data_IF_646689132344
#
_entry.id   IF_646689132344
#
_cell.length_a   1.000
_cell.length_b   1.000
_cell.length_c   1.000
_cell.angle_alpha   90.00
_cell.angle_beta   90.00
_cell.angle_gamma   90.00
#
_symmetry.space_group_name_H-M   'P 1'
#
loop_
_entity.id
_entity.type
_entity.pdbx_description
1 polymer ?
#
# COMPACT_ATOMS: atom_id res chain seq x y z
N UNK A 1 36.36 43.41 -0.45
CA UNK A 1 34.97 43.47 0.57
C UNK A 1 34.64 41.45 -0.43
N UNK A 2 34.38 40.54 0.41
CA UNK A 2 34.04 39.39 -0.23
C UNK A 2 32.56 39.52 -0.40
N UNK A 3 31.89 38.90 -1.36
CA UNK A 3 31.00 38.48 -1.79
C UNK A 3 30.35 37.50 -1.14
N UNK A 4 29.56 37.17 0.19
CA UNK A 4 29.39 35.44 0.32
C UNK A 4 28.41 35.32 -0.47
N UNK A 5 27.94 34.51 -1.45
CA UNK A 5 27.27 34.03 -2.09
C UNK A 5 26.51 32.96 -1.66
N UNK A 6 25.45 33.77 -0.49
CA UNK A 6 24.18 32.50 0.06
C UNK A 6 23.85 31.64 -0.97
N UNK A 7 24.25 30.24 -1.25
CA UNK A 7 23.49 29.48 -1.99
C UNK A 7 22.37 28.62 -0.87
N UNK A 8 21.39 29.01 -0.88
CA UNK A 8 19.90 28.27 -0.27
C UNK A 8 19.32 26.97 -0.81
N UNK A 9 20.29 25.91 -0.45
CA UNK A 9 19.93 24.68 -1.18
C UNK A 9 18.48 24.32 -0.47
N UNK A 10 17.08 24.24 -1.08
CA UNK A 10 16.32 24.36 -0.64
C UNK A 10 15.99 22.71 -0.86
N UNK A 11 16.12 21.73 -0.42
CA UNK A 11 15.79 20.48 0.30
C UNK A 11 14.40 20.31 -0.13
N UNK A 12 14.14 20.11 -1.44
CA UNK A 12 12.82 19.47 -1.55
C UNK A 12 12.69 18.03 -0.89
N UNK A 13 11.94 18.03 0.25
CA UNK A 13 11.59 16.67 0.84
C UNK A 13 10.43 16.49 0.03
N UNK A 14 11.19 15.04 -0.84
CA UNK A 14 9.87 14.24 -1.68
C UNK A 14 9.38 13.83 -0.56
N UNK A 15 8.01 14.29 0.25
CA UNK A 15 7.26 13.06 0.87
C UNK A 15 7.20 12.26 0.50
N UNK A 16 7.71 10.83 0.81
CA UNK A 16 8.30 9.57 0.30
C UNK A 16 5.98 9.46 0.65
N UNK A 17 5.27 9.07 -0.66
CA UNK A 17 4.59 8.54 -0.75
C UNK A 17 4.30 6.88 -0.39
N UNK A 18 3.68 6.16 0.43
CA UNK A 18 3.84 5.00 1.13
C UNK A 18 3.81 4.02 -0.23
N UNK A 19 4.49 3.45 -0.82
CA UNK A 19 4.24 2.91 -2.24
C UNK A 19 4.63 3.66 -3.27
N UNK A 20 4.81 2.44 -4.46
CA UNK A 20 5.27 2.73 -5.59
C UNK A 20 4.89 2.10 -6.91
N UNK A 21 3.70 2.40 -7.72
CA UNK A 21 3.18 1.50 -9.08
C UNK A 21 4.60 1.21 -9.74
N UNK A 22 4.17 -0.23 -10.31
CA UNK A 22 5.43 -1.38 -10.96
C UNK A 22 4.20 -1.38 -12.29
N UNK A 23 5.14 -1.54 -13.33
CA UNK A 23 4.32 -2.51 -14.53
C UNK A 23 4.23 -4.07 -13.47
N UNK A 24 3.48 -4.95 -13.83
CA UNK A 24 3.47 -6.15 -13.78
C UNK A 24 4.59 -7.17 -13.93
N UNK A 25 5.27 -6.73 -15.11
CA UNK A 25 6.40 -7.48 -15.24
C UNK A 25 7.41 -7.14 -14.27
N UNK A 26 7.62 -5.47 -14.09
CA UNK A 26 8.74 -4.97 -13.58
C UNK A 26 8.89 -5.90 -11.74
N UNK A 27 7.45 -6.00 -11.72
CA UNK A 27 7.17 -6.27 -10.30
C UNK A 27 7.36 -8.07 -10.23
N UNK A 28 7.27 -8.91 -11.43
CA UNK A 28 7.50 -10.46 -11.30
C UNK A 28 9.01 -10.30 -11.84
N UNK A 29 9.85 -9.58 -11.97
CA UNK A 29 10.94 -9.33 -12.56
C UNK A 29 12.17 -9.24 -10.68
N UNK A 30 11.61 -7.90 -9.88
CA UNK A 30 12.37 -8.01 -8.74
C UNK A 30 11.58 -8.93 -7.58
N UNK A 31 10.02 -9.49 -7.37
CA UNK A 31 9.80 -10.05 -6.38
C UNK A 31 9.47 -10.88 -6.29
N UNK A 32 9.59 -11.87 -7.88
CA UNK A 32 9.37 -13.15 -8.01
C UNK A 32 7.82 -13.13 -8.31
N UNK A 33 7.20 -14.48 -8.48
CA UNK A 33 5.86 -15.20 -8.77
C UNK A 33 5.28 -14.86 -7.77
N UNK A 34 4.21 -15.18 -8.22
CA UNK A 34 2.61 -14.87 -6.84
C UNK A 34 2.76 -16.42 -6.36
N UNK A 35 2.82 -16.18 -4.90
CA UNK A 35 2.81 -17.20 -3.97
C UNK A 35 1.41 -17.82 -3.68
N UNK A 36 0.24 -16.40 -3.38
CA UNK A 36 -1.07 -17.00 -2.81
C UNK A 36 -1.44 -14.95 -3.46
N UNK A 37 -2.91 -15.22 -3.87
CA UNK A 37 -3.34 -14.26 -3.77
C UNK A 37 -5.17 -14.13 -3.31
N UNK A 38 -5.42 -13.02 -3.24
CA UNK A 38 -7.04 -12.82 -2.83
C UNK A 38 -7.48 -11.80 -3.66
N UNK A 39 -8.48 -12.12 -4.48
CA UNK A 39 -9.33 -11.05 -5.27
C UNK A 39 -10.35 -9.92 -4.25
N UNK A 40 -10.20 -9.02 -4.35
CA UNK A 40 -11.09 -8.10 -4.37
C UNK A 40 -12.14 -7.30 -5.42
N UNK A 41 -13.13 -6.72 -5.11
CA UNK A 41 -13.27 -5.98 -6.35
C UNK A 41 -13.08 -4.41 -5.91
N UNK A 42 -12.53 -3.94 -6.93
CA UNK A 42 -12.29 -2.44 -7.05
C UNK A 42 -12.99 -1.83 -6.62
N UNK A 43 -14.05 -1.65 -6.86
CA UNK A 43 -15.46 -0.64 -6.28
C UNK A 43 -15.27 -1.14 -4.48
N UNK A 44 -15.21 -2.11 -3.76
CA UNK A 44 -15.02 -2.62 -2.23
C UNK A 44 -13.87 -1.50 -2.29
N UNK A 45 -12.75 -2.22 -2.87
CA UNK A 45 -11.36 -1.42 -2.39
C UNK A 45 -11.30 0.48 -2.67
N UNK A 46 -12.06 0.81 -3.58
CA UNK A 46 -12.26 2.26 -3.52
C UNK A 46 -12.91 2.65 -2.36
N UNK A 47 -13.95 2.22 -2.10
CA UNK A 47 -14.79 2.52 -0.85
C UNK A 47 -14.25 2.30 0.28
N UNK A 48 -13.09 1.45 0.75
CA UNK A 48 -12.56 1.45 1.60
C UNK A 48 -11.20 2.54 1.94
N UNK A 49 -10.69 2.63 1.23
CA UNK A 49 -9.62 3.65 0.69
C UNK A 49 -10.74 5.39 0.81
N UNK A 50 -12.31 5.15 0.53
CA UNK A 50 -12.48 6.61 1.05
C UNK A 50 -13.02 6.74 2.58
N UNK A 51 -12.62 5.58 3.46
CA UNK A 51 -13.17 5.31 4.33
C UNK A 51 -11.91 5.68 5.55
N UNK A 52 -10.49 5.94 4.58
CA UNK A 52 -9.35 6.15 5.53
C UNK A 52 -8.36 7.36 5.32
N UNK A 53 -7.63 7.49 5.90
CA UNK A 53 -7.40 8.67 5.78
C UNK A 53 -5.59 8.95 5.62
N UNK A 54 -5.21 9.27 5.14
CA UNK A 54 -3.85 9.11 4.46
C UNK A 54 -3.45 7.46 3.89
N UNK A 55 -3.55 6.53 4.68
CA UNK A 55 -2.17 5.58 4.43
C UNK A 55 -3.77 4.26 4.83
N UNK A 56 -3.72 3.40 4.46
CA UNK A 56 -5.17 2.09 4.60
C UNK A 56 -3.67 0.65 4.35
N UNK A 57 -4.04 -0.37 5.36
CA UNK A 57 -2.93 -1.55 5.69
C UNK A 57 -3.85 -2.99 5.32
N UNK A 58 -2.72 -3.43 4.53
CA UNK A 58 -3.27 -4.97 4.09
C UNK A 58 -2.41 -5.71 4.65
N UNK A 59 -2.97 -7.49 5.28
CA UNK A 59 -2.13 -8.04 5.48
C UNK A 59 -2.82 -9.03 4.93
N UNK A 60 -2.43 -10.40 4.49
CA UNK A 60 -2.77 -12.20 4.22
C UNK A 60 -2.12 -12.89 5.56
N UNK A 61 -3.35 -13.26 5.85
CA UNK A 61 -3.28 -14.34 7.44
C UNK A 61 -4.62 -15.67 7.30
N UNK A 62 -3.32 -16.75 7.64
CA UNK A 62 -4.00 -17.70 7.24
C UNK A 62 -5.24 -18.54 5.57
N UNK A 63 -4.71 -17.55 4.82
CA UNK A 63 -4.97 -17.09 3.50
C UNK A 63 -6.67 -16.77 3.32
N UNK A 64 -6.30 -15.38 4.44
CA UNK A 64 -7.35 -14.58 4.24
C UNK A 64 -7.28 -12.79 4.25
N UNK A 65 -7.69 -12.12 3.47
CA UNK A 65 -7.26 -10.74 3.44
C UNK A 65 -8.18 -9.99 4.68
N UNK A 66 -6.95 -9.35 5.30
CA UNK A 66 -7.55 -8.28 6.67
C UNK A 66 -6.74 -6.73 5.68
N UNK A 67 -7.98 -5.70 5.98
CA UNK A 67 -7.50 -4.72 5.97
C UNK A 67 -7.97 -3.42 6.63
N UNK A 68 -7.21 -2.90 7.10
CA UNK A 68 -7.92 -1.74 8.14
C UNK A 68 -7.37 -0.32 7.66
N UNK A 69 -8.51 1.00 8.42
CA UNK A 69 -7.91 1.96 8.13
C UNK A 69 -6.48 2.55 9.23
N UNK A 70 -6.60 3.73 8.83
CA UNK A 70 -4.98 4.74 10.00
C UNK A 70 -5.24 4.37 11.23
N UNK A 71 -6.07 4.12 11.74
CA UNK A 71 -6.06 4.09 13.12
C UNK A 71 -6.26 2.06 13.66
N UNK A 72 -5.95 1.54 12.78
CA UNK A 72 -5.72 -0.09 12.56
C UNK A 72 -7.49 -0.41 12.77
N UNK A 73 -8.25 0.25 12.76
CA UNK A 73 -9.80 -0.21 12.87
C UNK A 73 -10.01 -1.50 11.39
N UNK A 74 -10.72 -2.49 11.64
CA UNK A 74 -11.07 -3.46 10.94
C UNK A 74 -11.71 -2.97 9.71
N UNK A 75 -11.45 -2.58 8.64
CA UNK A 75 -12.59 -2.39 7.36
C UNK A 75 -13.18 -3.98 6.48
N UNK A 76 -12.06 -4.88 6.79
CA UNK A 76 -12.18 -6.18 6.37
C UNK A 76 -11.10 -7.17 6.99
N UNK A 77 -12.16 -8.57 7.68
CA UNK A 77 -13.40 -8.77 7.82
C UNK A 77 -14.06 -7.43 8.53
N UNK A 78 -14.93 -7.00 8.44
CA UNK A 78 -15.89 -5.80 9.54
C UNK A 78 -16.29 -6.73 11.15
N UNK A 79 -15.87 -6.24 11.81
CA UNK A 79 -15.96 -6.41 13.35
C UNK A 79 -14.50 -6.64 14.00
N UNK A 80 -14.29 -7.33 13.31
CA UNK A 80 -13.06 -7.95 13.54
C UNK A 80 -11.90 -7.29 14.51
N UNK A 81 -12.02 -7.42 16.10
CA UNK A 81 -10.15 -7.23 16.54
C UNK A 81 -8.90 -7.60 16.23
N UNK A 82 -8.17 -6.73 15.94
CA UNK A 82 -6.80 -7.16 15.10
C UNK A 82 -6.02 -6.73 16.55
N UNK A 83 -5.16 -8.35 16.91
CA UNK A 83 -4.05 -7.78 18.12
C UNK A 83 -3.32 -7.00 17.28
N UNK A 84 -2.89 -5.63 18.79
CA UNK A 84 -2.06 -4.63 17.90
C UNK A 84 -0.61 -5.20 17.74
N UNK A 85 0.10 -6.72 18.11
CA UNK A 85 1.04 -7.11 18.01
C UNK A 85 1.61 -7.24 16.43
N UNK A 86 0.28 -7.67 15.74
CA UNK A 86 0.26 -7.79 13.74
C UNK A 86 1.09 -6.81 13.45
N UNK A 87 1.83 -6.85 12.52
CA UNK A 87 2.52 -6.04 11.55
C UNK A 87 1.58 -6.27 10.06
N UNK A 88 1.31 -5.20 9.39
CA UNK A 88 0.38 -5.10 8.09
C UNK A 88 1.40 -4.20 7.19
N UNK A 89 1.47 -4.48 5.93
CA UNK A 89 1.58 -3.30 5.02
C UNK A 89 1.18 -2.26 5.04
N UNK A 90 1.59 -1.27 4.86
CA UNK A 90 1.03 0.60 4.61
C UNK A 90 1.55 1.09 3.54
N UNK A 91 0.18 1.22 2.77
CA UNK A 91 -0.10 2.27 1.57
C UNK A 91 -0.41 3.40 1.73
N UNK A 92 -0.09 4.21 0.95
CA UNK A 92 -0.48 5.51 0.92
C UNK A 92 -2.09 5.44 0.29
N UNK A 93 -3.13 5.89 0.72
CA UNK A 93 -4.90 6.05 0.28
C UNK A 93 -4.23 6.76 -0.86
N UNK A 94 -3.93 8.04 -1.20
CA UNK A 94 -3.46 8.29 -2.58
C UNK A 94 -2.79 7.53 -4.16
N UNK A 95 -2.04 6.90 -3.24
CA UNK A 95 -1.60 5.71 -4.38
C UNK A 95 -2.12 4.56 -4.62
N UNK A 96 -2.83 3.72 -3.74
CA UNK A 96 -4.20 3.06 -4.05
C UNK A 96 -4.74 3.44 -4.80
N UNK A 97 -5.61 4.95 -4.46
CA UNK A 97 -6.50 5.46 -5.64
C UNK A 97 -5.71 4.99 -6.69
N UNK A 98 -4.46 5.87 -7.14
CA UNK A 98 -3.89 5.58 -8.29
C UNK A 98 -3.93 4.53 -9.26
N UNK A 99 -3.21 3.40 -8.29
CA UNK A 99 -3.43 1.90 -8.80
C UNK A 99 -4.56 1.94 -9.00
N UNK A 100 -5.48 1.98 -8.67
CA UNK A 100 -7.06 1.58 -9.18
C UNK A 100 -7.43 1.72 -10.19
N UNK A 101 -7.21 3.61 -10.61
CA UNK A 101 -7.62 4.71 -11.55
C UNK A 101 -6.63 4.38 -12.70
N UNK A 102 -5.43 4.16 -12.60
CA UNK A 102 -4.52 3.70 -13.89
C UNK A 102 -4.74 1.87 -14.61
N UNK A 103 -4.88 0.85 -13.54
CA UNK A 103 -5.40 -0.04 -13.60
C UNK A 103 -6.59 -0.61 -14.35
N UNK A 104 -7.82 0.35 -14.10
CA UNK A 104 -8.73 0.17 -14.55
C UNK A 104 -9.36 -1.26 -14.65
N UNK A 105 -9.64 -2.38 -13.79
CA UNK A 105 -9.43 -3.21 -13.95
C UNK A 105 -10.95 -3.65 -12.88
N UNK A 106 -12.41 -3.98 -13.10
CA UNK A 106 -13.28 -4.79 -12.13
C UNK A 106 -12.71 -5.73 -11.10
N UNK A 107 -11.32 -6.14 -11.01
CA UNK A 107 -11.15 -7.11 -9.86
C UNK A 107 -9.74 -6.13 -9.89
N UNK A 108 -9.41 -6.47 -8.12
CA UNK A 108 -7.61 -6.10 -7.99
C UNK A 108 -7.67 -7.37 -6.93
N UNK A 109 -6.12 -7.78 -6.94
CA UNK A 109 -5.93 -8.75 -6.04
C UNK A 109 -4.19 -8.26 -5.55
N UNK A 110 -4.86 -8.62 -4.00
CA UNK A 110 -3.90 -8.87 -3.18
C UNK A 110 -3.18 -10.11 -3.17
N UNK A 111 -1.61 -9.56 -3.06
CA UNK A 111 -0.52 -10.65 -3.47
C UNK A 111 0.53 -11.32 -2.02
N UNK A 112 0.49 -12.33 -2.16
CA UNK A 112 1.63 -12.48 -1.49
C UNK A 112 3.32 -13.15 -2.42
N UNK A 113 3.91 -12.17 -2.30
CA UNK A 113 5.42 -12.86 -3.38
C UNK A 113 6.29 -12.71 -2.24
N UNK A 114 7.64 -13.56 -2.97
CA UNK A 114 8.63 -13.92 -1.54
C UNK A 114 9.16 -12.73 -1.18
N UNK A 115 8.52 -12.50 0.20
CA UNK A 115 8.92 -11.34 1.37
C UNK A 115 8.34 -10.48 1.44
N UNK A 116 7.27 -9.96 0.39
CA UNK A 116 6.30 -8.77 -0.35
C UNK A 116 5.51 -9.17 0.12
N UNK A 117 4.29 -7.98 0.12
CA UNK A 117 2.46 -8.25 -0.12
C UNK A 117 1.94 -6.92 -0.93
N UNK A 118 2.35 -7.31 -2.43
CA UNK A 118 1.53 -6.62 -3.35
C UNK A 118 0.24 -6.40 -3.96
N UNK A 119 0.35 -5.21 -4.51
CA UNK A 119 -1.69 -5.24 -4.73
C UNK A 119 -1.64 -4.63 -6.49
N UNK A 120 -1.62 -5.34 -7.06
CA UNK A 120 -2.24 -5.53 -8.61
C UNK A 120 -3.29 -5.60 -9.08
N UNK A 121 -3.48 -4.18 -10.40
CA UNK A 121 -4.92 -4.00 -10.45
C UNK A 121 -4.46 -3.51 -12.40
N UNK A 122 -5.00 -4.72 -12.54
CA UNK A 122 -4.93 -4.55 -14.22
C UNK A 122 -3.18 -5.27 -14.68
N UNK A 123 -2.52 -4.29 -15.47
CA UNK A 123 -0.88 -4.32 -16.00
C UNK A 123 -0.07 -3.82 -14.82
N UNK A 124 -0.49 -3.28 -13.66
CA UNK A 124 -0.19 -2.76 -12.72
C UNK A 124 0.11 -3.05 -11.02
N UNK A 125 1.31 -3.17 -10.55
CA UNK A 125 1.50 -3.44 -9.10
C UNK A 125 1.90 -2.66 -8.31
N UNK A 126 1.89 -2.33 -7.27
CA UNK A 126 2.11 -1.92 -5.82
C UNK A 126 2.48 -2.57 -4.99
N UNK A 127 3.74 -1.90 -4.60
CA UNK A 127 4.56 -2.29 -4.17
C UNK A 127 5.71 -1.33 -2.99
N UNK A 128 6.12 -1.12 -1.88
CA UNK A 128 7.28 -0.51 -1.65
C UNK A 128 6.46 -0.30 -0.20
N UNK A 129 5.76 -1.11 0.24
CA UNK A 129 5.14 -0.71 1.86
C UNK A 129 5.93 0.03 2.66
N UNK A 130 5.65 0.89 3.56
CA UNK A 130 6.17 0.73 5.14
C UNK A 130 5.46 -0.43 5.76
N UNK A 131 6.58 -1.02 6.25
CA UNK A 131 5.63 -1.98 7.79
C UNK A 131 5.20 -0.61 8.81
N UNK A 132 3.84 -1.55 9.59
CA UNK A 132 3.34 -0.49 9.89
C UNK A 132 3.23 -1.93 11.68
N UNK A 133 4.46 -1.48 12.12
CA UNK A 133 4.14 -2.36 13.46
C UNK A 133 3.41 -1.80 14.48
N UNK A 134 3.83 -2.60 15.42
CA UNK A 134 2.49 -2.01 16.52
C UNK A 134 2.22 -0.92 17.07
N UNK A 135 3.31 0.03 17.05
CA UNK A 135 3.60 1.13 17.06
C UNK A 135 4.00 1.73 15.30
N UNK A 136 3.06 2.26 15.05
CA UNK A 136 3.03 3.14 13.48
C UNK A 136 3.39 4.15 13.35
N UNK A 137 4.49 4.68 12.72
CA UNK A 137 4.73 6.12 12.69
C UNK A 137 3.35 6.85 11.98
N UNK A 138 3.49 7.94 12.84
CA UNK A 138 2.45 8.76 11.95
C UNK A 138 2.29 9.64 10.60
#
# INVERSE_FOLDING_TARGET
>A
MKKILLIVVLFWFELFSQGKILSKENADQLFGPVLVSKEISTDTLVMYTNQSVNVIMFKLMNNDLYILDNNRNALLPLGVTINSKEVFSMYSVAIVQQLLSDGNSPSTTVEKRKGVLTITNGEFTLEYSILCLPLCPD
#
